data_IF_925341234570
#
_entry.id   IF_925341234570
#
_cell.length_a   1.000
_cell.length_b   1.000
_cell.length_c   1.000
_cell.angle_alpha   90.00
_cell.angle_beta   90.00
_cell.angle_gamma   90.00
#
_symmetry.space_group_name_H-M   'P 1'
#
loop_
_entity.id
_entity.type
_entity.pdbx_description
1 polymer ?
#
# COMPACT_ATOMS: atom_id res chain seq x y z
N UNK A 1 -14.89 -13.00 -0.12
CA UNK A 1 -13.01 -12.88 -0.27
C UNK A 1 -12.99 -13.62 -1.44
N UNK A 2 -11.91 -12.99 -2.11
CA UNK A 2 -11.43 -14.12 -3.55
C UNK A 2 -10.24 -14.53 -2.70
N UNK A 3 -9.50 -15.76 -3.47
CA UNK A 3 -8.30 -16.05 -2.73
C UNK A 3 -7.30 -16.45 -4.70
N UNK A 4 -6.11 -16.33 -4.62
CA UNK A 4 -5.50 -16.49 -5.65
C UNK A 4 -4.33 -16.55 -5.07
N UNK A 5 -3.03 -17.98 -5.26
CA UNK A 5 -1.91 -18.07 -5.73
C UNK A 5 -0.98 -17.89 -7.13
N UNK A 6 -0.35 -16.78 -6.84
CA UNK A 6 0.41 -16.15 -7.86
C UNK A 6 1.52 -17.12 -8.14
N UNK A 7 1.60 -17.21 -9.40
CA UNK A 7 3.25 -18.00 -10.09
C UNK A 7 4.42 -17.84 -9.21
N UNK A 8 5.45 -18.74 -8.64
CA UNK A 8 6.42 -18.48 -8.12
C UNK A 8 6.29 -17.98 -6.31
N UNK A 9 4.98 -18.09 -6.22
CA UNK A 9 4.47 -18.04 -4.47
C UNK A 9 4.13 -18.87 -4.15
N UNK A 10 4.73 -19.31 -2.77
CA UNK A 10 3.90 -20.88 -1.72
C UNK A 10 2.85 -20.25 -0.98
N UNK A 11 2.46 -18.67 -0.96
CA UNK A 11 0.85 -18.73 -0.23
C UNK A 11 -0.39 -17.71 -1.27
N UNK A 12 -0.94 -18.21 -0.32
CA UNK A 12 -2.52 -17.43 -0.90
C UNK A 12 -2.21 -16.27 -0.69
N UNK A 13 -2.61 -15.46 -1.65
CA UNK A 13 -3.55 -13.82 -1.74
C UNK A 13 -4.82 -13.88 -1.26
N UNK A 14 -5.01 -13.00 -0.89
CA UNK A 14 -6.72 -12.80 -0.68
C UNK A 14 -7.16 -11.08 -1.03
N UNK A 15 -8.21 -11.37 -1.07
CA UNK A 15 -8.79 -9.89 -1.53
C UNK A 15 -9.88 -9.86 -0.84
N UNK A 16 -9.95 -8.91 0.17
CA UNK A 16 -11.17 -8.55 0.36
C UNK A 16 -12.42 -8.00 -0.46
N UNK A 17 -13.69 -8.17 0.44
CA UNK A 17 -14.62 -7.77 -0.30
C UNK A 17 -15.05 -6.33 -0.63
N UNK A 18 -15.38 -5.69 -1.73
CA UNK A 18 -15.13 -4.21 -1.74
C UNK A 18 -16.36 -3.58 -1.74
N UNK A 19 -17.15 -2.89 -0.78
CA UNK A 19 -18.51 -2.33 -0.53
C UNK A 19 -18.67 -1.34 -1.56
N UNK A 20 -19.53 -1.48 -2.47
CA UNK A 20 -19.64 -0.75 -3.62
C UNK A 20 -20.71 0.80 -3.04
N UNK A 21 -21.00 0.74 -1.56
CA UNK A 21 -22.17 1.16 -1.12
C UNK A 21 -21.33 3.08 -1.28
N UNK A 22 -20.56 3.08 -1.26
CA UNK A 22 -19.61 5.01 -0.89
C UNK A 22 -18.53 4.39 -1.22
N UNK A 23 -18.02 3.93 -1.88
CA UNK A 23 -16.00 3.65 -2.29
C UNK A 23 -16.18 4.02 -3.64
N UNK A 24 -14.68 4.82 -3.76
CA UNK A 24 -14.03 5.09 -4.95
C UNK A 24 -13.80 3.32 -6.00
N UNK A 25 -13.83 2.67 -5.15
CA UNK A 25 -13.33 1.41 -5.81
C UNK A 25 -14.68 0.98 -6.44
N UNK A 26 -14.81 0.56 -8.24
CA UNK A 26 -15.22 -0.15 -8.61
C UNK A 26 -15.46 -1.33 -9.28
N UNK A 27 -16.97 -1.83 -9.87
CA UNK A 27 -16.15 -3.34 -10.35
C UNK A 27 -15.21 -3.51 -11.34
N UNK A 28 -13.79 -4.16 -10.94
CA UNK A 28 -12.73 -4.76 -11.60
C UNK A 28 -11.39 -4.09 -11.82
N UNK A 29 -11.70 -2.96 -10.34
CA UNK A 29 -10.60 -2.24 -9.91
C UNK A 29 -10.14 -2.95 -8.37
N UNK A 30 -8.90 -2.66 -8.37
CA UNK A 30 -7.90 -3.72 -7.53
C UNK A 30 -8.87 -3.09 -6.04
N UNK A 31 -8.62 -4.04 -4.93
CA UNK A 31 -9.38 -3.49 -3.48
C UNK A 31 -8.64 -2.59 -2.72
N UNK A 32 -8.69 -2.05 -2.33
CA UNK A 32 -8.03 -1.14 -1.24
C UNK A 32 -6.69 -1.85 -0.36
N UNK A 33 -6.70 -2.90 -0.04
CA UNK A 33 -5.10 -3.89 0.42
C UNK A 33 -5.51 -5.11 -0.21
N UNK A 34 -4.48 -6.35 0.01
CA UNK A 34 -4.20 -7.58 -0.26
C UNK A 34 -3.70 -7.93 0.87
N UNK A 35 -3.96 -9.45 1.49
CA UNK A 35 -2.73 -10.04 2.37
C UNK A 35 -2.12 -11.50 2.12
N UNK A 36 -1.73 -11.41 2.39
CA UNK A 36 -1.14 -12.80 1.31
C UNK A 36 -0.16 -13.39 2.87
N UNK A 37 -0.02 -15.31 2.90
CA UNK A 37 0.05 -15.49 4.14
C UNK A 37 -0.56 -15.59 5.07
N UNK A 38 -1.77 -15.25 5.12
CA UNK A 38 -2.79 -14.88 6.01
C UNK A 38 -2.81 -15.58 7.44
N UNK A 39 -2.11 -17.61 7.40
CA UNK A 39 -1.94 -18.48 8.46
C UNK A 39 -0.49 -18.52 8.98
N UNK A 40 0.63 -17.86 8.01
CA UNK A 40 1.83 -17.46 8.77
C UNK A 40 2.15 -17.86 10.14
N UNK A 41 3.19 -18.44 10.61
CA UNK A 41 3.49 -18.59 12.12
C UNK A 41 4.31 -17.93 12.65
N UNK A 42 5.03 -16.95 12.06
CA UNK A 42 5.69 -15.93 12.79
C UNK A 42 5.29 -15.44 13.30
N UNK A 43 5.94 -14.48 14.27
CA UNK A 43 6.00 -13.74 15.25
C UNK A 43 6.25 -12.24 14.58
N UNK A 44 5.68 -11.64 13.26
CA UNK A 44 6.15 -10.99 12.26
C UNK A 44 4.62 -10.61 11.68
N UNK A 45 4.57 -9.60 11.56
CA UNK A 45 3.68 -8.53 10.67
C UNK A 45 4.29 -7.91 9.39
N UNK A 46 4.46 -8.09 7.77
CA UNK A 46 5.05 -8.01 7.37
C UNK A 46 4.04 -6.64 6.62
N UNK A 47 4.26 -5.42 6.55
CA UNK A 47 3.17 -4.33 5.86
C UNK A 47 4.10 -3.91 4.26
N UNK A 48 3.55 -3.27 3.24
CA UNK A 48 3.99 -2.78 2.41
C UNK A 48 2.83 -1.68 1.72
N UNK A 49 3.23 -0.41 2.17
CA UNK A 49 2.20 0.58 2.50
C UNK A 49 2.33 1.36 0.90
N UNK A 50 3.24 0.75 0.36
CA UNK A 50 3.39 1.39 -1.49
C UNK A 50 4.00 0.55 -2.69
N UNK A 51 2.54 -0.56 -2.17
CA UNK A 51 3.08 -1.68 -2.51
C UNK A 51 2.60 -1.33 -4.52
N UNK A 52 1.98 -0.52 -4.83
CA UNK A 52 1.53 -0.51 -6.13
C UNK A 52 1.00 0.81 -6.57
N UNK A 53 1.18 0.55 -8.30
CA UNK A 53 0.68 1.98 -8.51
C UNK A 53 -0.64 2.28 -9.30
N UNK A 54 -1.48 1.22 -8.40
CA UNK A 54 -3.10 1.52 -9.07
C UNK A 54 -3.81 2.54 -8.80
N UNK A 55 -4.40 2.59 -9.88
CA UNK A 55 -5.79 3.67 -9.28
C UNK A 55 -7.27 3.01 -9.99
N UNK A 56 -8.34 3.30 -9.08
CA UNK A 56 -9.74 3.10 -9.82
C UNK A 56 -10.22 3.62 -11.02
N UNK A 57 -10.64 3.08 -11.76
CA UNK A 57 -10.92 3.47 -13.10
C UNK A 57 -11.86 5.13 -13.15
N UNK A 58 -12.58 5.40 -11.65
CA UNK A 58 -13.40 6.28 -11.47
C UNK A 58 -12.87 7.65 -11.14
N UNK A 59 -11.03 7.33 -10.60
CA UNK A 59 -10.26 8.23 -10.64
C UNK A 59 -9.16 8.91 -11.58
N UNK A 60 -9.58 8.33 -12.70
CA UNK A 60 -8.84 8.49 -14.15
C UNK A 60 -7.59 8.72 -14.11
N UNK A 61 -6.71 8.13 -13.02
CA UNK A 61 -4.87 8.81 -12.90
C UNK A 61 -4.45 9.30 -12.03
N UNK A 62 -6.00 10.88 -11.60
CA UNK A 62 -5.32 11.88 -10.66
C UNK A 62 -5.08 12.77 -12.06
N UNK A 63 -5.48 12.06 -13.46
CA UNK A 63 -5.23 13.03 -14.84
C UNK A 63 -3.15 12.93 -14.85
N UNK A 64 -2.85 11.84 -14.43
CA UNK A 64 -1.40 11.86 -14.37
C UNK A 64 -1.32 11.22 -16.35
N UNK A 65 -0.24 11.28 -16.72
CA UNK A 65 0.19 10.38 -17.66
C UNK A 65 0.63 9.20 -17.41
N UNK A 66 0.69 7.95 -18.08
CA UNK A 66 0.90 6.90 -17.51
C UNK A 66 2.52 6.61 -17.64
N UNK A 67 3.63 7.66 -17.43
CA UNK A 67 4.96 6.92 -17.82
C UNK A 67 4.91 7.41 -16.11
N UNK A 68 4.33 8.35 -15.42
CA UNK A 68 4.98 8.94 -14.10
C UNK A 68 3.94 7.30 -13.29
N UNK A 69 3.30 6.64 -13.66
CA UNK A 69 2.85 5.33 -12.98
C UNK A 69 4.33 4.38 -13.06
N UNK A 70 4.90 4.71 -14.41
CA UNK A 70 6.13 3.47 -14.35
C UNK A 70 7.70 4.30 -12.98
N UNK A 71 7.45 5.47 -12.50
CA UNK A 71 8.12 6.14 -11.32
C UNK A 71 7.93 5.72 -9.97
N UNK A 72 9.17 5.89 -9.49
CA UNK A 72 8.83 5.80 -7.62
C UNK A 72 8.26 6.61 -7.32
N UNK A 73 7.54 7.66 -8.14
CA UNK A 73 6.48 8.70 -7.18
C UNK A 73 5.03 8.02 -6.84
N UNK A 74 4.95 7.26 -7.70
CA UNK A 74 3.82 6.36 -7.32
C UNK A 74 3.61 5.39 -6.55
N UNK A 75 4.69 4.66 -6.33
CA UNK A 75 4.71 3.50 -5.49
C UNK A 75 6.09 3.44 -5.31
N UNK A 76 6.67 2.17 -4.27
CA UNK A 76 8.04 1.53 -3.91
C UNK A 76 8.16 0.62 -5.11
N UNK A 77 8.83 0.76 -6.38
CA UNK A 77 8.89 -0.25 -7.11
C UNK A 77 9.43 -1.48 -6.61
N UNK A 78 8.90 -2.71 -6.85
CA UNK A 78 9.33 -4.09 -6.39
C UNK A 78 9.34 -4.06 -5.02
N UNK A 79 8.70 -3.47 -4.55
CA UNK A 79 7.89 -3.42 -2.95
C UNK A 79 6.82 -4.66 -2.55
N UNK A 80 5.67 -4.90 -3.46
CA UNK A 80 4.97 -6.17 -3.21
C UNK A 80 5.65 -7.42 -3.51
N UNK A 81 6.63 -7.58 -4.47
CA UNK A 81 7.74 -8.61 -4.77
C UNK A 81 8.02 -9.13 -3.53
N UNK A 82 9.25 -7.84 -3.11
CA UNK A 82 10.13 -8.36 -2.25
C UNK A 82 9.32 -8.81 -0.73
N UNK A 83 7.85 -7.77 -0.43
CA UNK A 83 7.23 -8.41 0.89
C UNK A 83 6.42 -9.52 0.45
N UNK A 84 6.19 -10.39 -0.66
CA UNK A 84 5.89 -11.79 -0.60
C UNK A 84 7.10 -13.16 -0.77
N UNK A 85 8.33 -11.96 -1.14
CA UNK A 85 9.56 -13.36 -0.97
C UNK A 85 9.93 -13.47 0.50
N UNK A 86 9.66 -12.54 1.33
CA UNK A 86 9.79 -12.05 2.90
C UNK A 86 8.93 -12.83 3.64
N UNK A 87 7.77 -12.94 3.42
CA UNK A 87 6.54 -13.16 3.87
C UNK A 87 6.42 -15.30 3.66
N UNK A 88 6.74 -15.24 2.51
CA UNK A 88 7.41 -16.86 2.27
C UNK A 88 8.54 -17.58 2.91
N UNK A 89 9.39 -16.80 3.13
CA UNK A 89 10.64 -17.23 3.70
C UNK A 89 10.90 -17.38 4.99
N UNK A 90 9.64 -16.29 5.69
CA UNK A 90 9.57 -16.05 7.22
C UNK A 90 8.27 -16.85 7.72
N UNK A 91 7.77 -17.41 6.72
CA UNK A 91 6.05 -17.85 7.22
C UNK A 91 5.50 -16.46 7.94
N UNK A 92 5.79 -15.63 7.31
CA UNK A 92 4.97 -14.43 7.94
C UNK A 92 3.71 -13.93 7.30
N UNK A 93 2.65 -13.65 7.63
CA UNK A 93 1.61 -13.01 7.55
C UNK A 93 2.00 -11.65 6.74
N UNK A 94 1.46 -11.44 6.29
CA UNK A 94 1.65 -9.59 5.10
C UNK A 94 0.45 -8.79 4.74
N UNK A 95 0.33 -7.64 4.84
CA UNK A 95 -0.82 -6.53 4.64
C UNK A 95 0.07 -5.80 3.37
N UNK A 96 -0.60 -5.56 2.44
CA UNK A 96 -0.36 -5.02 1.12
C UNK A 96 -1.12 -3.64 0.78
N UNK A 97 -1.00 -2.48 0.33
CA UNK A 97 -1.93 -1.39 -0.05
C UNK A 97 -2.03 -1.68 -1.29
N UNK A 98 -3.27 -2.16 -1.85
CA UNK A 98 -4.09 -1.87 -3.00
C UNK A 98 -4.18 -0.59 -4.24
N UNK A 99 -3.70 0.41 -3.71
CA UNK A 99 -3.70 1.74 -4.08
C UNK A 99 -2.31 2.15 -4.96
N UNK A 100 -2.14 2.96 -5.35
CA UNK A 100 -0.76 4.49 -5.05
C UNK A 100 -1.05 4.95 -4.44
N UNK A 101 -0.29 5.74 -3.44
CA UNK A 101 0.07 6.08 -2.30
C UNK A 101 -0.37 8.02 -3.06
N UNK A 102 0.02 8.21 -4.10
CA UNK A 102 -0.96 9.32 -4.80
C UNK A 102 -2.05 9.46 -4.47
N UNK A 103 -3.19 8.74 -4.51
CA UNK A 103 -4.38 8.72 -4.26
C UNK A 103 -4.70 9.47 -2.42
N UNK A 104 -4.08 8.37 -1.86
CA UNK A 104 -3.94 8.90 0.04
C UNK A 104 -2.68 8.04 0.07
N UNK A 105 -1.74 8.84 1.23
CA UNK A 105 -0.23 8.05 1.59
C UNK A 105 -0.90 7.40 3.12
N UNK A 106 -0.90 6.41 2.74
CA UNK A 106 -0.77 5.48 4.01
C UNK A 106 -0.21 5.23 4.67
N UNK A 107 0.97 5.70 4.92
CA UNK A 107 1.86 6.13 5.77
C UNK A 107 2.06 7.27 6.23
N UNK A 108 1.12 8.18 6.14
CA UNK A 108 0.77 9.45 6.67
C UNK A 108 -0.41 9.60 7.36
N UNK A 109 0.10 10.19 8.35
CA UNK A 109 -0.99 10.95 9.33
C UNK A 109 -2.52 11.83 8.03
N UNK A 110 -3.42 11.75 8.44
CA UNK A 110 -4.40 12.45 7.14
C UNK A 110 -4.22 13.76 7.62
N UNK A 111 -3.72 14.47 8.81
CA UNK A 111 -3.78 15.83 8.92
C UNK A 111 -2.24 16.06 8.31
N UNK A 112 -1.23 15.22 8.04
CA UNK A 112 -0.22 15.91 7.09
C UNK A 112 -0.47 16.27 5.92
N UNK A 113 0.30 17.30 5.58
CA UNK A 113 0.14 18.16 3.97
C UNK A 113 0.13 16.78 3.00
N UNK A 114 1.43 16.13 3.42
CA UNK A 114 1.89 14.77 2.54
C UNK A 114 1.37 13.70 1.76
N UNK A 115 0.11 13.53 2.86
CA UNK A 115 -0.54 12.69 2.86
C UNK A 115 -1.87 12.65 1.32
N UNK A 116 -1.95 14.04 0.99
CA UNK A 116 -2.30 14.01 -0.28
C UNK A 116 -1.79 15.47 -1.01
N UNK A 117 -0.39 14.68 -1.64
CA UNK A 117 0.41 15.67 -2.30
C UNK A 117 0.01 16.30 -3.79
N UNK A 118 0.41 17.24 -3.44
CA UNK A 118 0.19 18.00 -5.03
C UNK A 118 1.49 18.33 -5.92
N UNK A 119 2.48 17.97 -5.31
CA UNK A 119 3.64 18.27 -6.26
C UNK A 119 4.37 17.11 -5.60
N UNK A 120 4.96 16.27 -6.58
CA UNK A 120 6.07 14.81 -6.16
C UNK A 120 6.93 14.96 -7.00
N UNK A 121 8.54 15.02 -6.45
CA UNK A 121 9.45 15.18 -7.38
C UNK A 121 9.52 16.11 -8.58
N UNK A 122 9.03 17.25 -8.23
CA UNK A 122 8.57 18.34 -9.45
C UNK A 122 7.73 17.72 -10.82
N UNK A 123 7.08 16.78 -10.24
CA UNK A 123 5.31 16.57 -11.10
C UNK A 123 4.74 16.90 -10.25
N UNK A 124 3.33 17.62 -11.02
CA UNK A 124 2.19 18.08 -10.91
C UNK A 124 1.02 16.94 -10.81
N UNK A 125 0.69 16.74 -9.16
CA UNK A 125 -1.23 16.05 -9.09
C UNK A 125 -2.10 16.46 -9.68
N UNK A 126 -2.71 16.35 -10.31
CA UNK A 126 -3.72 17.08 -10.95
C UNK A 126 -5.19 17.15 -9.74
N UNK A 127 -5.18 16.10 -10.03
CA UNK A 127 -6.28 15.01 -9.05
C UNK A 127 -6.24 15.10 -7.51
N UNK A 128 -5.17 16.11 -7.33
CA UNK A 128 -4.94 16.10 -5.46
C UNK A 128 -4.69 17.74 -5.29
N UNK A 129 -4.85 19.00 -6.21
CA UNK A 129 -5.08 20.50 -6.50
C UNK A 129 -6.26 20.30 -5.78
N UNK A 130 -6.37 21.25 -4.99
CA UNK A 130 -6.94 21.92 -3.41
C UNK A 130 -8.36 21.14 -3.09
N UNK A 131 -8.00 19.83 -3.08
CA UNK A 131 -8.97 18.72 -2.83
C UNK A 131 -9.43 19.51 -1.33
N UNK A 132 -10.81 19.18 -1.62
CA UNK A 132 -11.97 19.62 -0.46
C UNK A 132 -11.90 18.67 0.59
N UNK A 133 -12.59 18.64 1.55
CA UNK A 133 -12.57 17.86 2.82
C UNK A 133 -13.44 16.72 2.44
N UNK A 134 -14.70 16.97 1.63
CA UNK A 134 -15.55 15.56 1.54
C UNK A 134 -14.63 14.77 0.54
N UNK A 135 -13.92 15.03 -0.51
CA UNK A 135 -13.15 14.17 -1.20
C UNK A 135 -11.77 13.56 -0.52
N UNK A 136 -11.20 14.60 0.51
CA UNK A 136 -10.17 13.56 1.23
C UNK A 136 -11.22 12.59 2.21
N UNK A 137 -11.74 13.40 2.37
CA UNK A 137 -13.01 11.95 3.65
C UNK A 137 -13.16 10.56 2.91
N UNK A 138 -13.75 10.56 1.43
CA UNK A 138 -13.75 9.78 0.63
C UNK A 138 -12.55 8.67 0.43
N UNK A 139 -11.55 9.59 -0.14
CA UNK A 139 -10.55 8.79 -0.35
C UNK A 139 -10.22 8.05 1.14
N UNK A 140 -9.98 8.48 2.03
CA UNK A 140 -9.37 8.02 3.57
C UNK A 140 -10.69 7.11 3.73
N UNK A 141 -11.89 6.63 3.44
CA UNK A 141 -12.84 6.02 3.92
C UNK A 141 -12.67 4.83 2.59
N UNK A 142 -12.65 4.91 1.45
CA UNK A 142 -11.86 4.06 0.36
C UNK A 142 -11.08 3.03 0.55
N UNK A 143 -9.69 3.95 0.85
CA UNK A 143 -8.40 3.42 0.84
C UNK A 143 -7.91 3.24 2.16
N UNK A 144 -7.51 4.34 3.06
CA UNK A 144 -6.95 4.42 4.30
C UNK A 144 -7.13 3.70 5.38
N UNK A 145 -8.29 3.91 5.26
CA UNK A 145 -9.30 3.48 6.71
C UNK A 145 -9.12 1.80 6.52
N UNK A 146 -9.54 1.05 5.44
CA UNK A 146 -9.52 -0.19 4.92
C UNK A 146 -8.46 -1.16 5.15
N UNK A 147 -7.40 -0.30 4.93
CA UNK A 147 -5.88 -0.96 4.64
C UNK A 147 -5.77 -0.80 6.21
N UNK A 148 -5.38 0.08 6.75
CA UNK A 148 -5.35 0.28 8.60
C UNK A 148 -5.95 -0.74 9.40
N UNK A 149 -7.26 -0.76 9.27
CA UNK A 149 -8.39 -1.80 9.61
C UNK A 149 -7.61 -3.61 9.63
N UNK A 150 -7.38 -3.62 8.65
CA UNK A 150 -6.75 -4.76 8.05
C UNK A 150 -5.53 -4.78 8.99
N UNK A 151 -4.56 -4.26 8.97
CA UNK A 151 -3.62 -4.43 9.86
C UNK A 151 -4.13 -4.49 11.25
N UNK A 152 -4.75 -3.34 11.56
CA UNK A 152 -4.94 -4.03 13.12
C UNK A 152 -5.83 -5.31 13.44
N UNK A 153 -6.55 -5.48 12.32
CA UNK A 153 -7.22 -6.84 12.83
C UNK A 153 -6.41 -7.77 12.89
N UNK A 154 -4.88 -7.76 11.93
CA UNK A 154 -3.59 -8.48 12.35
C UNK A 154 -3.09 -8.44 13.22
N UNK A 155 -3.01 -7.47 13.67
CA UNK A 155 -2.29 -7.39 15.10
C UNK A 155 -3.34 -8.11 16.45
N UNK A 156 -4.52 -7.38 16.44
CA UNK A 156 -5.71 -7.67 17.13
C UNK A 156 -5.49 -9.56 17.16
N UNK A 157 -5.12 -10.33 16.11
CA UNK A 157 -5.15 -11.76 16.13
C UNK A 157 -3.73 -12.14 16.71
N UNK A 158 -2.65 -11.36 16.75
CA UNK A 158 -1.51 -11.71 17.58
C UNK A 158 -1.72 -12.23 18.68
N UNK A 159 -2.28 -10.57 19.44
CA UNK A 159 -3.11 -10.58 20.44
C UNK A 159 -3.41 -11.62 21.16
N UNK A 160 -4.44 -11.68 20.84
CA UNK A 160 -5.82 -12.88 20.97
C UNK A 160 -4.93 -14.39 21.24
N UNK A 161 -3.96 -14.37 20.42
CA UNK A 161 -2.89 -15.61 20.61
C UNK A 161 -1.86 -15.68 22.23
N UNK A 162 -1.57 -14.10 22.83
CA UNK A 162 -0.69 -13.85 23.57
C UNK A 162 0.60 -13.55 23.19
N UNK A 163 0.65 -13.31 21.55
CA UNK A 163 1.88 -12.85 21.08
C UNK A 163 2.08 -11.52 20.41
N UNK A 164 3.23 -11.20 20.79
CA UNK A 164 3.73 -9.60 20.45
C UNK A 164 4.55 -9.84 19.21
N UNK A 165 3.60 -9.01 18.04
CA UNK A 165 4.46 -9.34 16.81
C UNK A 165 5.55 -8.19 16.64
N UNK A 166 6.73 -8.42 15.68
CA UNK A 166 7.69 -7.71 15.35
C UNK A 166 6.64 -7.05 13.86
N UNK A 167 6.19 -5.31 13.89
CA UNK A 167 5.79 -5.08 12.77
C UNK A 167 6.86 -4.46 11.99
N UNK A 168 6.74 -4.30 10.90
CA UNK A 168 7.91 -4.40 9.61
C UNK A 168 7.20 -3.77 8.60
N UNK A 169 7.29 -2.70 8.15
CA UNK A 169 7.13 -1.98 6.79
C UNK A 169 7.90 -2.62 5.99
N UNK A 170 7.45 -2.56 4.92
CA UNK A 170 8.48 -3.17 3.73
C UNK A 170 8.74 -2.00 2.35
N UNK A 171 9.84 -1.19 2.20
CA UNK A 171 9.69 -0.19 1.36
C UNK A 171 11.02 -0.64 0.63
N UNK A 172 10.78 0.18 -0.17
CA UNK A 172 11.98 0.21 -1.83
C UNK A 172 11.93 1.70 -2.14
N UNK A 173 13.42 2.21 -2.38
CA UNK A 173 13.57 3.24 -2.71
C UNK A 173 14.58 3.76 -4.00
N UNK A 174 14.57 4.84 -5.23
CA UNK A 174 15.36 4.89 -6.22
C UNK A 174 16.36 5.33 -5.68
N UNK A 175 17.45 4.16 -6.36
CA UNK A 175 18.68 4.31 -6.09
C UNK A 175 19.47 5.55 -6.35
N UNK A 176 19.31 6.81 -7.27
CA UNK A 176 19.33 8.34 -7.56
C UNK A 176 18.29 8.63 -6.76
N UNK A 177 18.75 9.40 -5.94
CA UNK A 177 17.83 10.68 -5.93
C UNK A 177 18.45 12.55 -5.77
N UNK A 178 17.64 13.69 -6.77
CA UNK A 178 18.07 14.44 -7.03
C UNK A 178 19.44 14.46 -7.29
N UNK A 179 19.68 13.77 -8.57
CA UNK A 179 21.21 13.29 -9.27
C UNK A 179 22.30 12.76 -8.09
N UNK A 180 21.57 12.72 -6.81
CA UNK A 180 23.28 11.93 -5.79
C UNK A 180 22.48 9.84 -6.00
N UNK A 181 23.86 9.36 -6.42
CA UNK A 181 23.50 8.15 -6.11
C UNK A 181 23.61 7.69 -4.60
N UNK A 182 22.68 7.38 -3.98
CA UNK A 182 22.42 6.75 -2.40
C UNK A 182 23.70 5.28 -2.31
N UNK A 183 24.55 6.09 -1.33
CA UNK A 183 25.66 4.61 -1.24
C UNK A 183 25.13 3.41 -0.15
N UNK A 184 23.43 3.71 0.27
CA UNK A 184 23.12 2.17 0.68
C UNK A 184 22.22 1.74 -0.08
N UNK A 185 22.98 0.71 0.15
CA UNK A 185 21.55 -0.83 -0.91
C UNK A 185 20.58 -1.45 0.44
N UNK A 186 21.18 -1.07 1.35
CA UNK A 186 19.63 -1.20 2.52
C UNK A 186 19.65 -0.48 3.43
N UNK A 187 18.12 0.31 3.96
CA UNK A 187 18.09 0.94 5.23
C UNK A 187 17.24 0.32 6.18
N UNK A 188 17.52 0.63 7.38
CA UNK A 188 17.00 -0.07 8.61
C UNK A 188 16.34 0.86 9.43
N UNK A 189 15.23 1.52 9.86
CA UNK A 189 14.60 2.81 10.17
C UNK A 189 13.35 2.35 11.03
N UNK A 190 13.28 3.07 12.68
CA UNK A 190 12.61 2.73 13.42
C UNK A 190 11.65 4.30 14.39
#
# INVERSE_FOLDING_TARGET
MSRTKLPGHSHYQNFPDIDPGCSLIGPGDPPPFMTYNDHGRARVLLVADHATPFFPAAMNQLGLADWVLERHVAWDIGSDELTRCLADELDAPAVLAGFSRLIVDPNRRLDDPSAFVEISDGIAIPGNLDLDEQEKHLRAKSFYAPYHDAIAARLAAFEARGIVPALISIHTCTPVFDRVVRPWHIGVMW
#
